data_IF_810789307697
#
_entry.id   IF_810789307697
#
_cell.length_a   1.000
_cell.length_b   1.000
_cell.length_c   1.000
_cell.angle_alpha   90.00
_cell.angle_beta   90.00
_cell.angle_gamma   90.00
#
_symmetry.space_group_name_H-M   'P 1'
#
loop_
_entity.id
_entity.type
_entity.pdbx_description
1 polymer ?
#
# COMPACT_ATOMS: atom_id res chain seq x y z
N UNK A 1 -11.69 -6.30 -13.51
CA UNK A 1 -12.91 -5.85 -12.46
C UNK A 1 -14.13 -6.75 -11.87
N UNK A 2 -14.47 -6.63 -10.78
CA UNK A 2 -15.83 -7.54 -10.53
C UNK A 2 -16.16 -8.34 -11.41
N UNK A 3 -16.85 -7.50 -12.55
CA UNK A 3 -18.11 -7.92 -13.67
C UNK A 3 -17.32 -9.01 -14.84
N UNK A 4 -15.83 -8.50 -14.45
CA UNK A 4 -15.00 -9.41 -16.10
C UNK A 4 -15.24 -8.29 -17.24
N UNK A 5 -15.65 -7.03 -16.92
CA UNK A 5 -15.40 -6.00 -18.05
C UNK A 5 -14.43 -5.63 -18.65
N UNK A 6 -13.57 -5.30 -17.46
CA UNK A 6 -11.87 -4.85 -17.86
C UNK A 6 -11.05 -5.95 -17.29
N UNK A 7 -9.76 -6.04 -17.45
CA UNK A 7 -8.72 -6.71 -17.49
C UNK A 7 -7.45 -5.21 -17.18
N UNK A 8 -6.65 -5.39 -15.71
CA UNK A 8 -5.32 -4.65 -15.93
C UNK A 8 -4.50 -5.99 -15.61
N UNK A 9 -3.97 -5.19 -17.26
CA UNK A 9 -2.37 -5.16 -17.58
C UNK A 9 -1.71 -4.40 -16.93
N UNK A 10 -0.32 -5.73 -16.55
CA UNK A 10 1.19 -5.15 -16.20
C UNK A 10 2.32 -4.68 -17.73
N UNK A 11 3.16 -4.08 -17.47
CA UNK A 11 4.40 -4.02 -18.35
C UNK A 11 5.23 -3.55 -17.55
N UNK A 12 6.69 -3.65 -18.51
CA UNK A 12 8.07 -2.66 -17.57
C UNK A 12 7.97 -2.76 -16.19
N UNK A 13 7.76 -3.78 -15.54
CA UNK A 13 8.04 -4.68 -14.51
C UNK A 13 9.10 -3.98 -13.77
N UNK A 14 9.83 -3.15 -12.23
CA UNK A 14 11.00 -3.38 -11.66
C UNK A 14 10.82 -3.64 -10.03
N UNK A 15 11.43 -4.70 -10.16
CA UNK A 15 11.62 -4.96 -8.64
C UNK A 15 11.74 -3.80 -7.38
N UNK A 16 10.98 -3.71 -6.49
CA UNK A 16 11.55 -3.08 -5.20
C UNK A 16 12.16 -3.76 -4.59
N UNK A 17 11.70 -5.23 -3.27
CA UNK A 17 11.98 -6.22 -2.53
C UNK A 17 11.19 -7.73 -3.29
N UNK A 18 10.83 -8.48 -2.60
CA UNK A 18 11.08 -9.82 -2.93
C UNK A 18 9.74 -9.93 -3.40
N UNK A 19 8.15 -8.88 -3.37
CA UNK A 19 6.97 -9.24 -3.55
C UNK A 19 6.44 -7.76 -4.43
N UNK A 20 7.06 -6.72 -3.32
CA UNK A 20 6.24 -5.18 -4.45
C UNK A 20 7.53 -5.27 -5.65
N UNK A 21 6.95 -4.70 -6.51
CA UNK A 21 7.54 -4.13 -7.34
C UNK A 21 6.72 -2.84 -8.14
N UNK A 22 7.33 -2.01 -9.21
CA UNK A 22 6.69 -0.94 -9.89
C UNK A 22 6.56 -1.55 -11.69
N UNK A 23 5.15 -1.34 -11.87
CA UNK A 23 4.70 -1.48 -13.30
C UNK A 23 3.91 -0.49 -13.68
N UNK A 24 3.94 -0.39 -15.40
CA UNK A 24 3.09 0.47 -16.20
C UNK A 24 1.86 -0.29 -16.33
N UNK A 25 0.39 0.49 -15.89
CA UNK A 25 -0.22 -0.83 -15.81
C UNK A 25 -1.48 -0.12 -16.89
N UNK A 26 -1.93 -1.17 -17.62
CA UNK A 26 -2.81 -0.57 -18.45
C UNK A 26 -4.38 -1.08 -18.22
N UNK A 27 -5.63 -0.65 -18.48
CA UNK A 27 -6.86 -0.72 -18.39
C UNK A 27 -7.22 -1.35 -20.01
N UNK A 28 -7.59 -2.92 -20.00
CA UNK A 28 -8.37 -3.38 -21.21
C UNK A 28 -9.78 -3.84 -20.52
N UNK A 29 -10.27 -2.50 -21.78
CA UNK A 29 -11.99 -3.01 -22.14
C UNK A 29 -11.95 -4.25 -22.64
N UNK A 30 -12.82 -5.03 -22.60
CA UNK A 30 -13.55 -6.28 -23.04
C UNK A 30 -14.13 -6.24 -24.15
N UNK A 31 -15.55 -5.26 -23.72
CA UNK A 31 -16.22 -5.20 -24.87
C UNK A 31 -16.48 -4.33 -26.13
N UNK A 32 -15.05 -3.28 -25.76
CA UNK A 32 -14.75 -2.09 -26.49
C UNK A 32 -13.19 -2.36 -27.11
N UNK A 33 -12.64 -3.52 -27.08
CA UNK A 33 -11.68 -4.06 -27.25
C UNK A 33 -10.53 -2.84 -27.56
N UNK A 34 -10.30 -2.15 -26.09
CA UNK A 34 -9.79 -0.62 -26.37
C UNK A 34 -8.51 -1.02 -25.00
N UNK A 35 -7.69 -0.48 -24.96
CA UNK A 35 -6.35 -0.23 -24.09
C UNK A 35 -6.24 1.65 -23.75
N UNK A 36 -6.53 1.40 -22.45
CA UNK A 36 -6.36 2.94 -22.15
C UNK A 36 -5.07 2.62 -21.05
N UNK A 37 -4.18 3.71 -20.79
CA UNK A 37 -2.95 3.95 -19.66
C UNK A 37 -4.05 3.61 -18.23
N UNK A 38 -3.48 3.08 -17.25
CA UNK A 38 -4.42 3.79 -15.90
C UNK A 38 -3.98 5.01 -15.33
N UNK A 39 -2.81 5.35 -15.12
CA UNK A 39 -2.29 6.90 -15.30
C UNK A 39 -0.94 6.98 -16.28
N UNK A 40 -0.56 8.47 -16.39
CA UNK A 40 -0.20 8.93 -17.33
C UNK A 40 1.34 9.28 -16.31
N UNK A 41 1.02 9.79 -14.52
CA UNK A 41 1.94 10.10 -13.99
C UNK A 41 3.09 9.32 -13.16
N UNK A 42 3.22 8.13 -14.18
CA UNK A 42 4.62 7.36 -14.18
C UNK A 42 4.43 6.14 -13.62
N UNK A 43 5.10 5.03 -13.03
CA UNK A 43 4.98 3.54 -12.70
C UNK A 43 3.96 3.28 -11.63
N UNK A 44 2.79 2.38 -11.36
CA UNK A 44 2.25 2.41 -10.30
C UNK A 44 2.78 1.03 -9.59
N UNK A 45 1.90 0.94 -8.06
CA UNK A 45 2.45 -0.39 -7.68
C UNK A 45 0.60 -0.90 -7.07
N UNK A 46 0.42 -2.47 -6.62
CA UNK A 46 -0.74 -2.66 -6.34
C UNK A 46 -2.22 -2.00 -6.65
N UNK A 47 -2.19 -2.33 -8.38
CA UNK A 47 -3.56 -1.18 -8.79
C UNK A 47 -4.79 -2.22 -8.45
N UNK A 48 -5.96 -1.85 -7.41
CA UNK A 48 -7.24 -2.56 -7.06
C UNK A 48 -8.14 -1.90 -7.36
N UNK A 49 -9.40 -3.14 -8.09
CA UNK A 49 -10.52 -1.67 -8.83
C UNK A 49 -11.29 -2.23 -7.19
N UNK A 50 -12.29 -1.18 -7.38
CA UNK A 50 -13.60 -1.24 -6.31
C UNK A 50 -14.25 -1.90 -6.53
N UNK A 51 -14.80 -2.66 -5.56
CA UNK A 51 -15.92 -3.54 -5.27
C UNK A 51 -17.04 -3.54 -6.60
N UNK A 52 -17.57 -2.62 -6.85
CA UNK A 52 -18.25 -2.06 -8.03
C UNK A 52 -17.89 -1.13 -9.32
N UNK A 53 -16.51 -2.11 -9.29
CA UNK A 53 -16.20 -1.88 -10.35
C UNK A 53 -15.43 -0.54 -11.01
N UNK A 54 -16.23 0.38 -10.16
CA UNK A 54 -15.93 1.83 -11.26
C UNK A 54 -14.79 2.93 -10.30
N UNK A 55 -14.30 2.20 -9.54
CA UNK A 55 -12.27 2.89 -9.66
C UNK A 55 -11.94 1.97 -9.13
N UNK A 56 -9.97 2.61 -9.38
CA UNK A 56 -8.86 1.97 -8.84
C UNK A 56 -8.29 2.29 -8.28
N UNK A 57 -7.89 2.33 -6.97
CA UNK A 57 -6.45 2.83 -6.31
C UNK A 57 -5.30 2.21 -5.98
N UNK A 58 -4.18 2.78 -6.23
CA UNK A 58 -2.97 2.05 -6.44
C UNK A 58 -1.97 3.06 -5.63
N UNK A 59 -0.19 2.48 -5.76
CA UNK A 59 0.19 3.72 -4.81
C UNK A 59 1.04 3.96 -6.18
N UNK A 60 1.81 4.90 -5.58
CA UNK A 60 2.79 5.43 -6.36
C UNK A 60 3.46 6.95 -5.52
N UNK A 61 4.89 6.59 -6.16
CA UNK A 61 5.68 7.24 -5.02
C UNK A 61 5.11 7.60 -3.64
N UNK A 62 5.17 6.20 -2.94
CA UNK A 62 4.68 6.10 -1.67
C UNK A 62 3.25 6.82 -1.30
N UNK A 63 2.38 7.44 -2.17
CA UNK A 63 1.14 7.59 -2.15
C UNK A 63 0.01 6.94 -2.61
N UNK A 64 -1.34 7.26 -2.40
CA UNK A 64 -2.48 6.53 -2.55
C UNK A 64 -2.83 8.03 -3.85
N UNK A 65 -2.99 7.21 -4.87
CA UNK A 65 -4.00 7.31 -5.93
C UNK A 65 -5.15 6.69 -6.45
N UNK A 66 -6.36 7.23 -6.71
CA UNK A 66 -7.46 6.91 -6.85
C UNK A 66 -7.96 7.52 -8.50
N UNK A 67 -8.23 6.43 -9.35
CA UNK A 67 -8.98 6.79 -10.80
C UNK A 67 -10.65 6.54 -10.49
N UNK A 68 -11.17 7.44 -11.45
CA UNK A 68 -12.35 6.88 -11.55
C UNK A 68 -12.77 6.97 -13.09
N UNK A 69 -13.78 5.69 -13.36
CA UNK A 69 -13.26 5.06 -14.84
C UNK A 69 -14.45 5.81 -15.67
N UNK A 70 -15.44 6.29 -14.83
CA UNK A 70 -16.76 6.53 -15.51
C UNK A 70 -16.89 8.06 -15.90
N UNK A 71 -15.64 8.90 -15.54
CA UNK A 71 -14.93 10.22 -15.88
C UNK A 71 -13.70 10.32 -16.36
N UNK A 72 -14.23 9.57 -17.79
CA UNK A 72 -12.45 9.24 -18.39
C UNK A 72 -10.99 9.32 -17.67
N UNK A 73 -10.87 8.20 -16.80
CA UNK A 73 -10.13 7.87 -15.87
C UNK A 73 -9.33 9.21 -15.04
N UNK A 74 -10.52 10.18 -14.35
CA UNK A 74 -9.86 11.13 -13.85
C UNK A 74 -9.03 10.51 -12.37
N UNK A 75 -7.86 11.34 -12.48
CA UNK A 75 -6.94 10.45 -11.22
C UNK A 75 -7.32 11.80 -10.05
N UNK A 76 -7.43 11.45 -8.99
CA UNK A 76 -6.84 12.03 -7.29
C UNK A 76 -6.19 11.59 -6.65
N UNK A 77 -5.12 12.56 -6.24
CA UNK A 77 -4.33 12.43 -4.89
C UNK A 77 -4.68 12.03 -3.65
N UNK A 78 -4.86 11.30 -3.29
CA UNK A 78 -5.61 10.86 -1.82
C UNK A 78 -4.68 11.46 -0.57
N UNK A 79 -3.34 10.80 -0.47
CA UNK A 79 -2.06 11.07 0.35
C UNK A 79 -1.15 12.09 -0.10
N UNK A 80 -1.03 12.63 0.92
CA UNK A 80 0.69 12.82 0.32
C UNK A 80 1.95 13.33 0.74
N UNK A 81 1.74 13.21 1.95
CA UNK A 81 2.81 12.86 3.07
C UNK A 81 3.98 11.27 2.61
N UNK A 82 3.55 11.07 1.50
CA UNK A 82 4.56 10.22 1.34
C UNK A 82 5.68 10.27 0.92
N UNK A 83 6.73 10.10 1.16
CA UNK A 83 7.97 10.33 0.99
C UNK A 83 9.19 8.98 1.49
N UNK A 84 10.33 8.95 0.49
CA UNK A 84 10.78 7.66 0.34
C UNK A 84 12.18 7.59 1.88
N UNK A 85 12.20 6.66 2.25
CA UNK A 85 12.62 6.14 3.27
C UNK A 85 12.09 7.31 4.62
N UNK A 86 11.07 7.71 4.25
CA UNK A 86 9.92 8.24 5.83
C UNK A 86 8.48 7.46 5.75
N UNK A 87 7.68 8.14 4.99
CA UNK A 87 5.94 7.52 5.02
C UNK A 87 5.98 7.03 3.91
N UNK A 88 5.44 5.80 4.06
CA UNK A 88 4.35 4.64 3.26
C UNK A 88 2.89 4.77 3.44
N UNK A 89 2.38 5.20 2.22
CA UNK A 89 0.77 4.93 2.16
C UNK A 89 0.33 3.50 1.40
N UNK A 90 -0.43 2.91 2.02
CA UNK A 90 -0.96 1.79 1.82
C UNK A 90 -0.37 0.55 1.02
N UNK A 91 1.09 0.78 0.72
CA UNK A 91 2.25 -0.30 0.53
C UNK A 91 2.82 -0.83 1.96
N UNK A 92 3.33 -1.42 2.09
CA UNK A 92 4.00 -1.85 3.42
C UNK A 92 5.65 -1.44 3.02
N UNK A 93 6.59 -1.10 4.34
CA UNK A 93 7.75 -1.16 4.76
C UNK A 93 8.53 -2.45 5.01
N UNK A 94 9.44 -2.88 4.49
CA UNK A 94 10.51 -3.81 4.14
C UNK A 94 10.13 -4.68 4.72
N UNK A 95 9.93 -4.32 6.53
CA UNK A 95 9.51 -5.49 7.47
C UNK A 95 8.04 -6.25 7.58
N UNK A 96 7.06 -5.14 6.62
CA UNK A 96 6.19 -5.58 7.34
C UNK A 96 5.85 -6.24 5.42
N UNK A 97 6.23 -6.42 4.54
CA UNK A 97 6.17 -6.71 3.66
C UNK A 97 6.94 -8.27 3.42
N UNK A 98 7.91 -8.33 4.25
CA UNK A 98 9.11 -9.95 4.41
C UNK A 98 7.87 -10.57 5.51
N UNK A 99 7.68 -9.94 6.60
CA UNK A 99 7.02 -10.52 7.46
C UNK A 99 5.60 -11.33 7.08
N UNK A 100 4.97 -10.55 6.78
CA UNK A 100 3.56 -10.98 6.93
C UNK A 100 3.29 -10.92 5.17
N UNK A 101 4.17 -10.96 4.34
CA UNK A 101 3.66 -11.65 3.13
C UNK A 101 2.95 -11.15 2.15
N UNK A 102 3.22 -9.72 2.51
CA UNK A 102 1.96 -8.47 1.73
C UNK A 102 2.80 -7.42 0.93
N UNK A 103 2.30 -7.05 -0.11
CA UNK A 103 2.45 -5.66 -0.40
C UNK A 103 1.10 -4.71 -0.58
N UNK A 104 0.36 -5.14 -0.53
CA UNK A 104 -0.98 -4.19 -0.55
C UNK A 104 -1.16 -4.31 0.79
N UNK A 105 -1.71 -2.79 1.19
CA UNK A 105 -1.90 -2.28 2.35
C UNK A 105 -2.71 -1.07 2.52
N UNK A 106 -3.71 -1.30 1.42
CA UNK A 106 -5.18 -0.71 1.03
C UNK A 106 -6.31 -2.06 0.75
N UNK A 107 -7.36 -1.55 1.00
CA UNK A 107 -8.68 -1.68 0.91
C UNK A 107 -9.95 -0.80 0.75
N UNK A 108 -11.14 -1.44 0.12
CA UNK A 108 -11.86 -0.79 -0.63
C UNK A 108 -13.23 -1.00 0.47
N UNK A 109 -14.49 -0.45 0.84
CA UNK A 109 -15.45 -0.93 2.07
C UNK A 109 -16.34 -1.58 0.75
N UNK A 110 -17.08 -2.29 1.05
CA UNK A 110 -17.95 -2.84 0.25
C UNK A 110 -18.75 -2.44 -0.45
N UNK A 111 -19.17 -1.34 -0.23
CA UNK A 111 -20.02 -0.80 -0.81
C UNK A 111 -19.30 0.64 -1.28
N UNK A 112 -17.49 0.38 -1.96
CA UNK A 112 -17.21 1.24 -2.54
C UNK A 112 -16.51 2.99 -1.98
N UNK A 113 -17.19 3.32 -1.30
CA UNK A 113 -17.57 4.60 -0.55
C UNK A 113 -15.96 4.95 0.11
N UNK A 114 -15.37 4.03 0.89
CA UNK A 114 -14.24 4.63 2.00
C UNK A 114 -13.05 3.41 1.38
N UNK A 115 -12.10 4.04 1.81
CA UNK A 115 -10.67 3.70 0.71
C UNK A 115 -10.16 3.57 2.24
N UNK A 116 -9.72 2.24 3.30
CA UNK A 116 -9.08 2.41 4.09
C UNK A 116 -7.54 1.65 3.80
N UNK A 117 -6.63 2.03 4.40
CA UNK A 117 -4.99 1.53 4.69
C UNK A 117 -4.37 2.12 5.73
N UNK A 118 -3.29 1.58 5.65
CA UNK A 118 -2.25 1.17 6.57
C UNK A 118 -1.29 2.04 6.22
N UNK A 119 -0.81 3.21 7.13
CA UNK A 119 -0.06 4.14 6.88
C UNK A 119 1.52 4.43 7.42
N UNK A 120 2.68 3.52 7.19
CA UNK A 120 3.73 3.44 8.01
C UNK A 120 4.66 4.51 8.13
N UNK A 121 5.51 4.53 8.94
CA UNK A 121 6.20 5.79 9.15
C UNK A 121 7.69 5.40 9.52
N UNK A 122 8.24 5.52 8.84
CA UNK A 122 9.47 4.77 9.43
C UNK A 122 10.98 5.28 9.07
N UNK A 123 10.38 6.84 9.44
CA UNK A 123 11.21 8.12 9.99
C UNK A 123 12.27 7.70 10.42
N UNK A 124 12.29 6.72 11.98
CA UNK A 124 12.76 6.31 13.04
C UNK A 124 13.88 4.92 13.06
N UNK A 125 13.13 4.80 11.66
CA UNK A 125 13.76 3.06 11.57
C UNK A 125 15.23 3.65 10.50
N UNK A 126 16.78 2.91 11.32
CA UNK A 126 17.69 3.07 10.81
C UNK A 126 17.96 2.85 9.49
N UNK A 127 19.02 3.17 8.37
CA UNK A 127 18.64 2.99 7.26
C UNK A 127 20.31 1.62 7.46
N UNK A 128 19.62 0.83 6.54
CA UNK A 128 20.61 -0.42 6.50
C UNK A 128 21.38 -0.21 4.92
N UNK A 129 23.11 -0.32 4.69
CA UNK A 129 22.91 -0.26 3.50
C UNK A 129 24.06 -1.47 2.88
N UNK A 130 23.17 -2.44 1.79
CA UNK A 130 24.04 -3.18 1.26
C UNK A 130 24.96 -2.99 0.18
N UNK A 131 25.97 -3.77 0.18
CA UNK A 131 26.92 -3.91 -0.82
C UNK A 131 26.60 -4.09 -2.64
N UNK A 132 26.29 -3.50 -3.42
CA UNK A 132 25.65 -4.11 -4.37
C UNK A 132 27.27 -4.39 -5.66
N UNK A 133 27.45 -5.69 -6.29
CA UNK A 133 28.44 -5.89 -6.92
C UNK A 133 27.94 -6.05 -8.81
N UNK A 134 28.39 -5.91 -9.36
CA UNK A 134 28.02 -5.48 -10.55
C UNK A 134 27.01 -6.91 -11.57
N UNK A 135 27.80 -8.10 -10.78
CA UNK A 135 27.60 -9.61 -11.09
C UNK A 135 26.31 -9.88 -12.26
N UNK A 136 25.48 -10.24 -12.83
CA UNK A 136 24.99 -10.51 -14.14
C UNK A 136 24.12 -9.00 -14.32
N UNK A 137 23.98 -8.10 -13.21
CA UNK A 137 24.08 -6.76 -14.38
C UNK A 137 24.93 -6.05 -14.99
N UNK A 138 25.67 -6.11 -16.30
CA UNK A 138 26.78 -5.26 -16.63
C UNK A 138 26.60 -4.32 -17.07
N UNK A 139 24.66 -3.73 -17.03
CA UNK A 139 24.22 -2.74 -17.49
C UNK A 139 24.26 -1.53 -16.14
N UNK A 140 24.58 -1.75 -15.26
CA UNK A 140 24.93 -0.75 -14.15
C UNK A 140 26.24 -0.58 -14.16
N UNK A 141 26.58 0.28 -14.63
CA UNK A 141 28.18 1.31 -14.73
C UNK A 141 29.17 1.52 -13.61
N UNK A 142 28.07 2.09 -12.50
CA UNK A 142 28.45 2.75 -11.85
C UNK A 142 29.06 1.76 -10.61
N UNK A 143 29.19 0.20 -10.67
CA UNK A 143 29.85 -0.82 -9.83
C UNK A 143 30.89 -1.44 -10.59
N UNK A 144 31.24 -0.45 -11.71
CA UNK A 144 32.36 -1.71 -12.43
C UNK A 144 33.44 -2.07 -11.19
N UNK A 145 34.24 -0.89 -10.88
CA UNK A 145 35.45 -1.02 -10.22
C UNK A 145 34.83 -1.11 -8.83
N UNK A 146 34.03 -0.46 -8.16
CA UNK A 146 33.91 -0.37 -6.72
C UNK A 146 32.42 -0.34 -6.38
N UNK A 147 31.62 -1.42 -5.35
CA UNK A 147 30.51 -1.91 -5.39
C UNK A 147 29.92 -0.34 -4.88
N UNK A 148 28.63 -0.79 -5.21
CA UNK A 148 27.28 0.06 -5.40
C UNK A 148 26.85 0.56 -3.49
N UNK A 149 26.23 0.85 -3.23
CA UNK A 149 25.28 0.35 -2.09
C UNK A 149 23.67 0.84 -2.48
N UNK A 150 22.86 -0.31 -1.90
CA UNK A 150 21.83 0.00 -1.60
C UNK A 150 20.76 0.57 -0.26
N UNK A 151 20.66 1.49 -0.39
CA UNK A 151 20.45 2.47 1.31
C UNK A 151 18.74 2.26 1.55
N UNK A 152 18.25 1.17 2.33
CA UNK A 152 16.90 1.03 2.51
C UNK A 152 16.70 1.18 4.08
N UNK A 153 15.74 1.24 4.64
CA UNK A 153 15.09 1.19 6.21
C UNK A 153 14.96 -0.23 6.23
N UNK A 154 15.80 -1.12 7.32
CA UNK A 154 15.98 -2.18 7.74
C UNK A 154 16.36 -2.39 9.18
N UNK A 155 15.24 -2.19 10.67
CA UNK A 155 15.18 -2.32 11.86
C UNK A 155 15.86 -4.05 12.29
N UNK A 156 17.09 -4.00 12.64
CA UNK A 156 18.18 -5.30 12.91
C UNK A 156 16.96 -5.35 14.37
N UNK A 157 17.50 -6.28 14.81
CA UNK A 157 17.05 -6.81 16.26
C UNK A 157 17.61 -5.57 17.26
N UNK A 158 16.39 -5.40 18.27
CA UNK A 158 16.72 -4.13 19.02
C UNK A 158 16.31 -2.99 18.42
N UNK A 159 16.40 -2.86 17.23
CA UNK A 159 16.40 -0.82 16.98
C UNK A 159 14.82 -1.18 16.43
N UNK A 160 13.97 0.75 16.47
CA UNK A 160 13.59 0.81 15.94
C UNK A 160 12.19 -0.16 14.96
N UNK A 161 11.12 -0.13 14.78
CA UNK A 161 10.16 -0.40 13.97
C UNK A 161 9.71 0.81 13.60
N UNK A 162 8.72 0.94 12.29
CA UNK A 162 8.30 1.62 12.09
C UNK A 162 6.57 2.10 13.02
N UNK A 163 6.32 3.37 13.03
CA UNK A 163 5.12 3.85 12.89
C UNK A 163 3.95 3.17 12.92
N UNK A 164 3.00 2.74 12.88
CA UNK A 164 1.76 2.29 12.07
C UNK A 164 0.75 2.59 12.69
N UNK A 165 -0.41 3.05 11.57
CA UNK A 165 -1.35 3.82 12.01
C UNK A 165 -2.55 3.43 10.69
N UNK A 166 -3.60 2.69 11.32
CA UNK A 166 -5.00 2.95 10.18
C UNK A 166 -5.56 3.85 9.98
N UNK A 167 -5.38 4.42 8.62
CA UNK A 167 -6.29 5.67 8.10
C UNK A 167 -7.38 5.68 7.23
N UNK A 168 -8.87 6.35 6.93
CA UNK A 168 -9.49 6.02 5.77
C UNK A 168 -10.04 7.28 5.16
N UNK A 169 -10.19 7.27 4.02
CA UNK A 169 -10.88 8.28 2.88
C UNK A 169 -12.39 8.24 2.56
N UNK A 170 -13.10 8.96 2.74
CA UNK A 170 -14.45 9.32 2.28
C UNK A 170 -14.48 9.90 1.55
N UNK A 171 -14.94 9.08 0.09
CA UNK A 171 -14.77 9.60 -1.16
C UNK A 171 -15.43 10.49 -1.91
N UNK A 172 -16.63 10.11 -1.52
CA UNK A 172 -17.57 11.76 -1.52
C UNK A 172 -17.25 12.70 -0.94
N UNK A 173 -17.02 12.83 0.86
CA UNK A 173 -16.98 14.06 0.93
C UNK A 173 -15.32 14.16 1.17
N UNK A 174 -14.10 13.63 0.73
CA UNK A 174 -12.87 14.01 0.77
C UNK A 174 -12.43 14.21 1.78
N UNK A 175 -12.34 13.22 2.96
CA UNK A 175 -12.40 13.39 4.35
C UNK A 175 -11.46 12.40 4.66
N UNK A 176 -9.93 12.53 5.31
CA UNK A 176 -9.36 11.79 5.58
C UNK A 176 -9.40 11.12 7.05
N UNK A 177 -9.69 10.31 7.88
CA UNK A 177 -9.92 9.93 9.13
C UNK A 177 -8.38 9.44 9.87
N UNK A 178 -8.04 9.41 11.61
CA UNK A 178 -7.02 8.43 11.64
C UNK A 178 -7.92 7.75 12.82
N UNK A 179 -8.15 6.38 12.67
CA UNK A 179 -8.47 4.89 13.43
C UNK A 179 -7.93 5.23 14.74
N UNK A 180 -9.18 4.95 15.94
CA UNK A 180 -8.76 4.95 17.08
C UNK A 180 -7.87 3.49 17.20
N UNK A 181 -7.23 2.85 16.61
CA UNK A 181 -6.78 1.53 16.76
C UNK A 181 -5.84 1.47 18.05
N UNK A 182 -5.39 0.67 18.92
CA UNK A 182 -4.88 0.19 19.77
C UNK A 182 -3.60 -0.55 19.04
N UNK A 183 -2.75 0.28 19.21
CA UNK A 183 -1.50 -0.66 18.76
C UNK A 183 0.22 0.06 19.51
N UNK A 184 1.06 -0.83 19.75
CA UNK A 184 1.90 -0.63 20.54
C UNK A 184 3.24 0.30 19.90
N UNK A 185 3.78 0.92 19.94
CA UNK A 185 4.45 1.74 19.45
C UNK A 185 5.39 1.41 18.67
N UNK A 186 5.87 0.31 18.41
CA UNK A 186 7.06 -0.55 18.15
C UNK A 186 6.02 -1.78 17.87
N UNK A 187 4.61 -1.66 17.67
CA UNK A 187 3.84 -3.03 17.43
C UNK A 187 3.74 -3.44 15.45
N UNK A 188 2.69 -3.87 15.24
CA UNK A 188 2.44 -4.04 13.79
C UNK A 188 1.21 -4.27 14.07
N UNK A 189 0.70 -4.09 12.11
CA UNK A 189 -0.60 -3.87 11.77
C UNK A 189 -0.34 -5.00 10.43
N UNK A 190 -0.68 -6.78 10.84
CA UNK A 190 -0.58 -7.12 9.72
C UNK A 190 -0.81 -7.35 8.43
N UNK A 191 -2.98 -7.03 8.72
CA UNK A 191 -3.86 -6.92 8.07
C UNK A 191 -5.26 -5.86 8.63
N UNK A 192 -5.37 -5.71 7.55
CA UNK A 192 -6.69 -4.76 7.28
C UNK A 192 -7.40 -5.47 6.62
N UNK A 193 -8.98 -5.60 6.75
CA UNK A 193 -9.61 -6.12 5.82
C UNK A 193 -11.32 -5.24 6.14
N UNK A 194 -12.40 -5.22 5.16
CA UNK A 194 -13.34 -4.70 5.28
C UNK A 194 -14.18 -5.98 5.27
N UNK A 195 -15.49 -6.64 5.88
CA UNK A 195 -16.47 -6.99 5.50
C UNK A 195 -17.35 -6.84 4.80
N UNK A 196 -18.42 -7.41 4.41
CA UNK A 196 -19.57 -7.48 3.98
C UNK A 196 -20.63 -6.12 4.60
N UNK A 197 -20.33 -5.43 5.45
CA UNK A 197 -20.66 -4.93 6.34
C UNK A 197 -19.51 -3.47 6.07
N UNK A 198 -20.01 -2.29 5.36
CA UNK A 198 -19.40 -1.07 4.90
C UNK A 198 -18.74 -0.33 5.99
N UNK A 199 -19.17 -0.37 7.28
CA UNK A 199 -19.33 -0.19 8.54
C UNK A 199 -17.90 -0.65 9.36
N UNK A 200 -17.74 -2.03 9.02
CA UNK A 200 -16.87 -2.80 10.00
C UNK A 200 -15.62 -2.88 9.18
N UNK A 201 -14.56 -2.44 9.41
CA UNK A 201 -13.53 -2.88 8.95
C UNK A 201 -12.62 -3.52 10.19
N UNK A 202 -12.34 -4.72 9.87
CA UNK A 202 -11.33 -5.65 11.10
C UNK A 202 -10.27 -5.35 10.18
N UNK A 203 -8.81 -4.80 11.69
CA UNK A 203 -7.65 -4.61 11.81
C UNK A 203 -7.51 -5.36 13.05
N UNK A 204 -6.14 -6.50 12.64
CA UNK A 204 -5.22 -6.85 13.27
C UNK A 204 -4.20 -6.16 13.35
N UNK A 205 -3.93 -6.83 15.35
CA UNK A 205 -2.79 -5.72 15.66
C UNK A 205 -1.47 -6.88 15.92
N UNK A 206 -0.88 -6.47 16.00
CA UNK A 206 0.61 -7.84 16.79
C UNK A 206 1.24 -6.60 17.15
N UNK A 207 2.06 -7.01 18.43
CA UNK A 207 2.92 -6.85 19.19
C UNK A 207 4.30 -6.92 19.17
N UNK A 208 5.07 -6.46 19.46
CA UNK A 208 6.51 -6.61 18.96
C UNK A 208 7.51 -8.09 18.87
N UNK A 209 6.98 -8.69 20.49
CA UNK A 209 7.33 -10.02 20.37
C UNK A 209 6.69 -10.59 19.58
N UNK A 210 5.36 -10.56 18.65
CA UNK A 210 4.65 -11.69 18.39
C UNK A 210 4.14 -12.46 18.66
N UNK A 211 3.83 -12.28 20.29
CA UNK A 211 3.53 -13.44 21.42
C UNK A 211 1.43 -13.18 22.00
N UNK A 212 1.16 -11.85 21.34
CA UNK A 212 0.25 -11.25 21.37
C UNK A 212 -0.65 -10.71 20.29
N UNK A 213 -1.63 -11.50 19.51
CA UNK A 213 -2.67 -10.56 18.32
C UNK A 213 -4.13 -10.42 18.92
N UNK A 214 -4.45 -8.88 18.96
CA UNK A 214 -5.77 -8.73 18.46
C UNK A 214 -6.57 -8.26 17.73
N UNK A 215 -7.73 -8.36 17.46
CA UNK A 215 -8.63 -8.13 16.65
C UNK A 215 -9.85 -7.19 17.03
N UNK A 216 -9.47 -6.03 16.09
CA UNK A 216 -10.56 -4.81 16.69
C UNK A 216 -11.20 -4.94 14.98
N UNK A 217 -12.72 -4.51 15.35
CA UNK A 217 -13.67 -4.26 14.34
C UNK A 217 -13.75 -2.61 14.67
N UNK A 218 -13.52 -1.91 13.92
CA UNK A 218 -13.43 -0.09 13.39
C UNK A 218 -14.61 0.06 12.77
N UNK A 219 -14.95 0.98 13.05
CA UNK A 219 -15.89 1.97 12.18
C UNK A 219 -15.41 3.38 11.25
N UNK A 220 -15.49 3.27 9.96
CA UNK A 220 -14.37 4.02 9.37
C UNK A 220 -14.95 5.54 9.11
N UNK A 221 -15.98 5.35 9.76
CA UNK A 221 -16.79 6.88 10.13
C UNK A 221 -16.77 7.33 11.38
N UNK A 222 -16.82 6.66 12.03
CA UNK A 222 -16.97 7.19 13.97
C UNK A 222 -15.78 7.31 13.92
N UNK A 223 -14.09 6.41 13.60
CA UNK A 223 -13.32 6.14 13.95
C UNK A 223 -12.91 5.31 15.25
N UNK A 224 -14.43 4.61 15.76
CA UNK A 224 -14.10 4.03 16.88
C UNK A 224 -13.52 2.53 16.55
N UNK A 225 -12.77 1.91 17.99
CA UNK A 225 -12.27 0.79 17.70
C UNK A 225 -12.99 -0.25 18.42
N UNK A 226 -13.55 -1.11 18.62
CA UNK A 226 -14.02 -2.45 19.31
C UNK A 226 -13.33 -3.53 19.36
N UNK A 227 -12.59 -3.91 20.54
CA UNK A 227 -12.00 -5.43 20.80
C UNK A 227 -12.93 -6.36 19.85
N UNK A 228 -12.63 -7.20 19.38
CA UNK A 228 -13.39 -8.38 19.15
C UNK A 228 -12.91 -9.73 19.66
N UNK A 229 -11.64 -9.70 19.27
CA UNK A 229 -10.33 -11.29 19.92
C UNK A 229 -9.38 -10.28 20.34
#
# INVERSE_FOLDING_TARGET
SPDESRILLQTKTKSIYRRSFTAEYYIFDVKNNRFTHLSEGGPQQVPVFSPDGTMIAFARKNNLFLVKLLFDNAESQITKDGKFNEVLNGIPDWVNEEEFSTNCSFTFSADSKVLAWIRYDESKVPIYSIQEFKGSHPSLKQYDEYPGTYDYKYPVAGAKNSEVSVKTFDIKNRVTRTMAVPVDSDGYIPRIQFTSDPDRLAVVTLNRHQDRMDIYMVNPRSTEAKLAL
#
